data_IF_166646645050
#
_entry.id   IF_166646645050
#
_cell.length_a   1.000
_cell.length_b   1.000
_cell.length_c   1.000
_cell.angle_alpha   90.00
_cell.angle_beta   90.00
_cell.angle_gamma   90.00
#
_symmetry.space_group_name_H-M   'P 1'
#
loop_
_entity.id
_entity.type
_entity.pdbx_description
1 polymer ?
#
# COMPACT_ATOMS: atom_id res chain seq x y z
N UNK A 1 56.35 -4.07 14.06
CA UNK A 1 54.77 -3.45 14.75
C UNK A 1 54.03 -3.11 14.07
N UNK A 2 53.24 -4.48 13.75
CA UNK A 2 52.12 -4.87 13.38
C UNK A 2 50.15 -3.88 14.23
N UNK A 3 50.42 -2.75 13.32
CA UNK A 3 49.16 -2.48 13.59
C UNK A 3 48.25 -3.34 13.28
N UNK A 4 47.46 -4.12 14.16
CA UNK A 4 46.25 -4.41 14.26
C UNK A 4 44.91 -3.28 14.15
N UNK A 5 44.79 -3.10 12.60
CA UNK A 5 43.54 -2.09 12.45
C UNK A 5 42.85 -3.53 12.80
N UNK A 6 41.60 -3.10 13.90
CA UNK A 6 40.83 -3.55 14.77
C UNK A 6 39.90 -2.80 13.37
N UNK A 7 39.52 -3.44 12.44
CA UNK A 7 38.36 -3.51 11.17
C UNK A 7 36.91 -3.86 11.98
N UNK A 8 36.85 -2.82 13.36
CA UNK A 8 35.88 -2.85 13.91
C UNK A 8 34.62 -2.93 12.08
N UNK A 9 34.54 -3.53 11.38
CA UNK A 9 33.64 -3.38 10.18
C UNK A 9 32.39 -2.96 10.95
N UNK A 10 32.13 -1.82 10.22
CA UNK A 10 30.43 -1.54 10.80
C UNK A 10 29.51 -2.68 10.16
N UNK A 11 29.56 -3.19 10.87
CA UNK A 11 28.40 -4.38 10.72
C UNK A 11 26.95 -4.20 11.77
N UNK A 12 26.62 -2.93 10.62
CA UNK A 12 25.03 -2.64 10.74
C UNK A 12 24.16 -3.52 10.30
N UNK A 13 24.68 -4.59 10.20
CA UNK A 13 23.55 -6.07 9.31
C UNK A 13 23.78 -7.22 10.38
N UNK A 14 23.23 -7.46 11.13
CA UNK A 14 23.03 -8.42 11.58
C UNK A 14 24.23 -9.49 12.73
N UNK A 15 24.30 -8.65 14.00
CA UNK A 15 24.95 -9.83 15.10
C UNK A 15 23.88 -11.12 14.82
N UNK A 16 24.97 -12.06 14.65
CA UNK A 16 24.31 -13.61 15.33
C UNK A 16 24.19 -13.47 17.03
N UNK A 17 23.02 -13.56 16.93
CA UNK A 17 22.16 -14.28 18.07
C UNK A 17 20.89 -12.80 17.85
N UNK A 18 19.81 -13.14 17.99
CA UNK A 18 18.50 -12.78 18.17
C UNK A 18 18.47 -11.10 18.04
N UNK A 19 19.12 -10.67 16.07
CA UNK A 19 18.34 -9.86 15.62
C UNK A 19 16.86 -11.18 15.00
N UNK A 20 15.80 -10.64 15.43
CA UNK A 20 14.71 -9.46 14.43
C UNK A 20 13.78 -9.26 15.36
N UNK A 21 13.34 -9.90 16.36
CA UNK A 21 12.25 -9.56 17.28
C UNK A 21 11.36 -10.96 17.29
N UNK A 22 11.25 -11.67 18.13
CA UNK A 22 10.60 -13.40 17.81
C UNK A 22 9.97 -13.37 16.65
N UNK A 23 9.44 -14.91 16.17
CA UNK A 23 8.35 -15.05 14.88
C UNK A 23 7.51 -14.01 15.17
N UNK A 24 7.49 -13.05 13.59
CA UNK A 24 6.46 -12.25 13.67
C UNK A 24 6.91 -10.97 13.76
N UNK A 25 7.99 -10.58 14.45
CA UNK A 25 8.11 -8.79 14.63
C UNK A 25 9.71 -9.02 13.67
N UNK A 26 9.56 -7.55 13.52
CA UNK A 26 11.05 -7.28 13.11
C UNK A 26 11.58 -6.12 13.65
N UNK A 27 12.85 -5.57 13.99
CA UNK A 27 13.68 -4.97 14.44
C UNK A 27 13.80 -3.76 13.09
N UNK A 28 13.69 -2.20 13.84
CA UNK A 28 14.22 -1.57 12.93
C UNK A 28 15.74 -0.64 13.61
N UNK A 29 16.27 -0.04 12.06
CA UNK A 29 17.80 0.69 12.60
C UNK A 29 17.30 1.34 14.04
N UNK A 30 16.41 1.95 14.49
CA UNK A 30 16.24 2.83 15.44
C UNK A 30 16.08 2.20 16.33
N UNK A 31 16.25 1.01 16.56
CA UNK A 31 15.99 -0.21 17.58
C UNK A 31 14.21 -0.87 18.06
N UNK A 32 13.32 -0.14 17.54
CA UNK A 32 11.98 0.05 17.58
C UNK A 32 11.46 -1.62 17.08
N UNK A 33 10.44 -2.09 17.41
CA UNK A 33 10.24 -3.20 17.51
C UNK A 33 8.50 -3.18 16.34
N UNK A 34 8.69 -3.77 15.10
CA UNK A 34 7.94 -3.35 14.39
C UNK A 34 6.73 -5.42 14.43
N UNK A 35 5.73 -5.48 14.35
CA UNK A 35 4.87 -6.65 14.74
C UNK A 35 4.51 -6.54 13.07
N UNK A 36 4.93 -7.64 12.26
CA UNK A 36 4.13 -7.71 10.83
C UNK A 36 3.21 -8.37 10.55
N UNK A 37 2.55 -9.01 11.68
CA UNK A 37 1.30 -9.83 11.74
C UNK A 37 0.17 -8.26 11.57
N UNK A 38 0.40 -7.22 12.43
CA UNK A 38 -0.52 -5.99 12.68
C UNK A 38 -0.20 -5.66 11.17
N UNK A 39 0.79 -5.16 10.55
CA UNK A 39 1.02 -4.37 9.78
C UNK A 39 0.21 -5.12 8.44
N UNK A 40 0.45 -6.08 8.02
CA UNK A 40 -0.27 -6.70 6.98
C UNK A 40 -1.85 -6.97 7.24
N UNK A 41 -2.62 -7.07 8.89
CA UNK A 41 -4.18 -6.39 8.59
C UNK A 41 -4.13 -5.53 8.58
N UNK A 42 -3.78 -4.51 8.92
CA UNK A 42 -3.62 -3.15 8.21
C UNK A 42 -3.36 -2.77 6.91
N UNK A 43 -2.69 -3.05 5.90
CA UNK A 43 -2.65 -3.11 4.72
C UNK A 43 -3.65 -3.59 4.24
N UNK A 44 -4.20 -5.14 4.36
CA UNK A 44 -5.77 -5.84 4.07
C UNK A 44 -6.86 -4.84 4.45
N UNK A 45 -6.94 -4.42 5.31
CA UNK A 45 -8.06 -3.28 5.79
C UNK A 45 -8.22 -2.19 4.97
N UNK A 46 -7.07 -1.83 4.80
CA UNK A 46 -6.88 -0.33 3.86
C UNK A 46 -7.04 -0.72 2.30
N UNK A 47 -6.72 -1.52 1.93
CA UNK A 47 -7.07 -2.09 0.51
C UNK A 47 -8.77 -2.08 0.23
N UNK A 48 -8.95 -3.41 1.27
CA UNK A 48 -11.02 -3.41 1.05
C UNK A 48 -11.56 -2.26 1.02
N UNK A 49 -10.76 -1.08 2.26
CA UNK A 49 -11.28 -0.10 2.08
C UNK A 49 -11.61 0.57 0.96
N UNK A 50 -10.26 0.69 0.48
CA UNK A 50 -9.77 1.53 -0.75
C UNK A 50 -10.53 1.15 -1.87
N UNK A 51 -11.17 -0.43 -2.36
CA UNK A 51 -11.63 -1.29 -3.18
C UNK A 51 -13.13 -0.61 -3.17
N UNK A 52 -13.65 -0.38 -2.02
CA UNK A 52 -15.04 0.31 -1.71
C UNK A 52 -15.20 1.42 -2.25
N UNK A 53 -14.30 2.29 -1.98
CA UNK A 53 -14.32 3.60 -2.33
C UNK A 53 -14.47 4.13 -3.90
N UNK A 54 -13.48 3.02 -4.26
CA UNK A 54 -13.51 2.97 -5.67
C UNK A 54 -14.40 3.03 -6.65
N UNK A 55 -15.04 2.22 -5.95
CA UNK A 55 -16.53 1.25 -6.35
C UNK A 55 -17.93 3.02 -6.15
N UNK A 56 -17.57 3.12 -5.21
CA UNK A 56 -18.71 4.67 -4.84
C UNK A 56 -18.39 5.59 -5.80
N UNK A 57 -16.62 5.62 -6.14
CA UNK A 57 -16.07 7.01 -7.00
C UNK A 57 -17.02 6.53 -8.38
N UNK A 58 -17.05 5.13 -8.78
CA UNK A 58 -17.17 4.49 -10.35
C UNK A 58 -18.43 5.53 -10.48
N UNK A 59 -19.37 4.61 -9.44
CA UNK A 59 -21.01 5.21 -9.54
C UNK A 59 -21.51 6.63 -9.56
N UNK A 60 -20.47 7.36 -8.92
CA UNK A 60 -20.70 9.06 -8.85
C UNK A 60 -20.58 9.77 -10.21
N UNK A 61 -19.55 9.12 -10.65
CA UNK A 61 -19.07 8.96 -12.62
C UNK A 61 -19.70 8.96 -13.64
N UNK A 62 -20.74 7.45 -12.84
CA UNK A 62 -21.71 7.05 -13.76
C UNK A 62 -22.75 8.17 -13.95
N UNK A 63 -23.21 8.41 -12.93
CA UNK A 63 -24.34 10.02 -12.76
C UNK A 63 -23.96 11.06 -13.72
N UNK A 64 -22.64 11.69 -13.61
CA UNK A 64 -22.00 12.49 -14.57
C UNK A 64 -22.01 11.91 -16.02
N UNK A 65 -21.50 10.95 -16.06
CA UNK A 65 -21.91 10.61 -17.65
C UNK A 65 -23.28 10.18 -17.85
N UNK A 66 -24.53 10.06 -17.59
CA UNK A 66 -25.74 9.99 -17.74
C UNK A 66 -26.48 11.37 -17.62
N UNK A 67 -25.74 12.51 -17.01
CA UNK A 67 -26.51 13.53 -16.92
C UNK A 67 -25.88 14.09 -18.32
N UNK A 68 -25.11 13.96 -18.84
CA UNK A 68 -24.23 14.44 -20.13
C UNK A 68 -25.74 13.51 -21.39
N UNK A 69 -26.06 12.96 -20.84
CA UNK A 69 -27.11 11.82 -21.82
C UNK A 69 -28.55 12.17 -21.68
N UNK A 70 -29.11 13.15 -20.81
CA UNK A 70 -30.16 13.58 -20.36
C UNK A 70 -30.66 14.94 -21.64
N UNK A 71 -32.10 14.44 -21.90
CA UNK A 71 -32.83 15.03 -22.97
C UNK A 71 -32.10 14.91 -24.49
N UNK A 72 -30.87 13.63 -24.55
CA UNK A 72 -30.37 12.87 -25.78
C UNK A 72 -31.24 11.80 -26.09
N UNK A 73 -31.68 11.84 -27.25
CA UNK A 73 -32.05 10.60 -28.04
C UNK A 73 -31.04 9.50 -28.73
N UNK A 74 -30.78 8.07 -28.47
CA UNK A 74 -30.27 7.43 -28.59
C UNK A 74 -30.45 7.04 -30.10
N UNK A 75 -29.62 7.46 -31.25
CA UNK A 75 -29.53 7.22 -32.48
C UNK A 75 -29.11 5.61 -33.38
N UNK A 76 -29.60 5.36 -34.31
CA UNK A 76 -29.27 3.61 -34.53
C UNK A 76 -27.91 3.75 -34.41
N UNK A 77 -26.87 4.22 -34.84
CA UNK A 77 -25.37 4.62 -34.86
C UNK A 77 -24.42 4.73 -33.81
N UNK A 78 -25.61 4.43 -32.54
CA UNK A 78 -25.33 4.67 -31.18
C UNK A 78 -24.41 5.81 -30.65
N UNK A 79 -24.70 7.03 -31.41
CA UNK A 79 -24.55 8.40 -31.06
C UNK A 79 -25.98 9.20 -30.66
N UNK A 80 -25.57 10.64 -29.50
CA UNK A 80 -26.99 11.43 -28.93
C UNK A 80 -26.65 12.50 -29.64
N UNK A 81 -28.21 12.07 -30.02
CA UNK A 81 -28.88 14.13 -30.23
C UNK A 81 -29.85 14.60 -29.75
N UNK A 82 -29.75 15.97 -29.62
CA UNK A 82 -31.20 16.63 -29.04
C UNK A 82 -32.24 16.32 -29.70
#
# INVERSE_FOLDING_TARGET
MMVVVMVMGCNSGGVSGEGTGGEGKGRKGDGSVIDLAKVSKKIQDAVAFAEKVKEVQILVKSIDELSKAIAKKIKNDGTSSN
#
